data_IF_177123291781
#
_entry.id   IF_177123291781
#
_cell.length_a   1.000
_cell.length_b   1.000
_cell.length_c   1.000
_cell.angle_alpha   90.00
_cell.angle_beta   90.00
_cell.angle_gamma   90.00
#
_symmetry.space_group_name_H-M   'P 1'
#
loop_
_entity.id
_entity.type
_entity.pdbx_description
1 polymer ?
#
# COMPACT_ATOMS: atom_id res chain seq x y z
N UNK A 1 5.13 -1.40 19.79
CA UNK A 1 4.45 -2.26 20.30
C UNK A 1 3.03 -1.90 18.46
N UNK A 2 2.67 -3.01 18.45
CA UNK A 2 1.81 -2.65 17.41
C UNK A 2 0.51 -2.64 18.07
N UNK A 3 -0.01 -1.51 18.31
CA UNK A 3 -1.51 -1.40 18.36
C UNK A 3 -2.57 -2.46 17.81
N UNK A 4 -3.67 -2.78 18.61
CA UNK A 4 -4.89 -3.35 18.58
C UNK A 4 -5.42 -2.38 17.44
N UNK A 5 -5.71 -3.49 16.45
CA UNK A 5 -6.81 -2.80 14.61
C UNK A 5 -7.78 -1.92 15.57
N UNK A 6 -8.00 -1.22 14.70
CA UNK A 6 -9.03 0.32 15.44
C UNK A 6 -10.19 -1.09 15.51
N UNK A 7 -11.53 -0.66 16.54
CA UNK A 7 -12.64 -1.29 16.89
C UNK A 7 -13.37 -0.77 15.41
N UNK A 8 -14.20 -1.71 15.21
CA UNK A 8 -15.14 -1.89 13.56
C UNK A 8 -14.48 -1.44 12.28
N UNK A 9 -12.56 -1.74 12.18
CA UNK A 9 -12.49 -1.67 11.30
C UNK A 9 -12.33 -2.76 10.32
N UNK A 10 -13.20 -2.43 9.18
CA UNK A 10 -13.37 -3.27 7.72
C UNK A 10 -12.18 -3.74 7.14
N UNK A 11 -11.71 -5.31 7.18
CA UNK A 11 -10.75 -5.49 6.19
C UNK A 11 -11.00 -5.44 4.79
N UNK A 12 -10.02 -5.65 3.59
CA UNK A 12 -10.79 -5.76 2.36
C UNK A 12 -11.13 -6.85 2.37
N UNK A 13 -11.88 -7.35 1.31
CA UNK A 13 -13.09 -8.62 0.87
C UNK A 13 -11.78 -9.34 0.34
N UNK A 14 -11.70 -10.74 1.79
CA UNK A 14 -11.12 -11.56 0.84
C UNK A 14 -10.74 -12.27 -0.85
N UNK A 15 -12.01 -12.17 -0.98
CA UNK A 15 -12.87 -13.63 -2.07
C UNK A 15 -13.23 -12.64 -3.61
N UNK A 16 -12.40 -11.81 -4.22
CA UNK A 16 -13.22 -10.85 -4.91
C UNK A 16 -13.28 -11.28 -6.47
N UNK A 17 -14.31 -11.07 -6.81
CA UNK A 17 -14.55 -12.10 -8.20
C UNK A 17 -13.75 -11.80 -9.16
N UNK A 18 -13.60 -12.34 -10.44
CA UNK A 18 -12.27 -12.04 -11.72
C UNK A 18 -14.03 -10.99 -12.05
N UNK A 19 -12.60 -9.48 -12.33
CA UNK A 19 -13.70 -8.47 -13.47
C UNK A 19 -13.88 -9.36 -14.78
N UNK A 20 -15.37 -8.95 -15.39
CA UNK A 20 -15.60 -9.20 -16.93
C UNK A 20 -15.05 -8.46 -18.03
N UNK A 21 -14.71 -6.81 -17.39
CA UNK A 21 -14.17 -5.98 -17.94
C UNK A 21 -12.54 -6.66 -18.46
N UNK A 22 -12.20 -6.83 -19.74
CA UNK A 22 -10.68 -7.29 -20.06
C UNK A 22 -9.71 -5.26 -20.35
N UNK A 23 -8.59 -5.22 -18.79
CA UNK A 23 -8.27 -4.11 -19.33
C UNK A 23 -7.13 -4.65 -20.42
N UNK A 24 -6.58 -3.14 -20.90
CA UNK A 24 -6.11 -3.17 -22.01
C UNK A 24 -4.51 -3.21 -21.56
N UNK A 25 -3.77 -4.12 -22.26
CA UNK A 25 -2.21 -4.17 -22.21
C UNK A 25 -1.72 -3.01 -21.67
N UNK A 26 -0.75 -2.95 -20.21
CA UNK A 26 -0.06 -2.10 -19.75
C UNK A 26 -1.05 -1.20 -18.52
N UNK A 27 -1.84 -1.50 -18.35
CA UNK A 27 -3.02 -0.58 -17.53
C UNK A 27 -2.72 -0.56 -16.12
N UNK A 28 -2.74 0.31 -15.19
CA UNK A 28 -2.22 1.16 -14.10
C UNK A 28 -3.32 1.10 -13.26
N UNK A 29 -2.97 0.36 -12.03
CA UNK A 29 -3.83 0.63 -10.97
C UNK A 29 -3.22 1.77 -9.91
N UNK A 30 -3.65 3.06 -10.41
CA UNK A 30 -2.78 4.44 -9.85
C UNK A 30 -3.28 5.12 -8.58
N UNK A 31 -4.09 3.86 -7.52
CA UNK A 31 -4.03 4.16 -6.29
C UNK A 31 -4.26 3.49 -5.61
N UNK A 32 -3.55 2.76 -4.73
CA UNK A 32 -3.48 1.51 -3.47
C UNK A 32 -2.45 1.78 -2.61
N UNK A 33 -2.56 0.64 -1.85
CA UNK A 33 -1.79 0.97 -0.87
C UNK A 33 -1.25 -0.31 -0.01
N UNK A 34 -0.13 -0.44 0.67
CA UNK A 34 0.25 -1.50 1.72
C UNK A 34 0.31 -1.01 3.13
N UNK A 35 -0.51 -1.90 3.85
CA UNK A 35 -0.16 -1.39 4.91
C UNK A 35 0.59 -2.36 5.87
N UNK A 36 1.52 -1.96 6.65
CA UNK A 36 2.80 -3.13 7.18
C UNK A 36 3.25 -3.58 6.57
N UNK A 37 3.73 -5.55 6.74
CA UNK A 37 3.28 -5.47 8.24
C UNK A 37 3.67 -4.57 9.24
N UNK A 38 3.22 -4.52 10.73
CA UNK A 38 3.45 -3.71 11.60
C UNK A 38 4.37 -4.19 12.76
N UNK A 39 4.77 -5.43 12.35
CA UNK A 39 5.76 -5.95 13.28
C UNK A 39 7.23 -5.60 12.59
N UNK A 40 7.27 -5.34 11.34
CA UNK A 40 8.79 -4.74 10.30
C UNK A 40 8.47 -3.02 10.09
N UNK A 41 7.00 -2.76 10.14
CA UNK A 41 7.04 -1.47 9.47
C UNK A 41 5.84 -0.94 10.17
N UNK A 42 6.60 -0.32 11.36
CA UNK A 42 5.33 0.35 12.78
C UNK A 42 4.52 1.45 11.83
N UNK A 43 3.19 1.70 12.56
CA UNK A 43 2.24 2.30 12.12
C UNK A 43 2.88 3.85 13.14
N UNK A 44 2.36 4.39 12.55
CA UNK A 44 2.86 6.43 13.07
C UNK A 44 1.81 6.36 14.56
N UNK A 45 2.42 7.07 15.49
CA UNK A 45 2.06 7.30 16.61
C UNK A 45 0.67 8.31 16.43
N UNK A 46 0.58 9.16 15.53
CA UNK A 46 -0.16 10.19 15.40
C UNK A 46 -1.29 9.86 14.19
N UNK A 47 -1.43 8.10 13.90
CA UNK A 47 -2.75 7.67 12.76
C UNK A 47 -3.90 7.83 13.50
N UNK A 48 -5.18 8.31 12.70
CA UNK A 48 -6.45 8.50 12.74
C UNK A 48 -6.59 6.71 13.07
N UNK A 49 -6.52 5.92 12.32
CA UNK A 49 -6.97 4.55 12.62
C UNK A 49 -5.64 3.28 12.46
N UNK A 50 -6.11 2.30 13.18
CA UNK A 50 -5.09 1.17 12.89
C UNK A 50 -5.74 0.24 11.85
N UNK A 51 -4.97 -0.21 10.87
CA UNK A 51 -5.64 -1.29 10.02
C UNK A 51 -5.51 -2.26 10.06
N UNK A 52 -5.53 -3.80 9.65
CA UNK A 52 -5.40 -4.82 9.27
C UNK A 52 -3.72 -4.99 8.78
N UNK A 53 -3.02 -5.69 8.80
CA UNK A 53 -1.76 -5.78 7.99
C UNK A 53 -2.07 -6.29 6.48
N UNK A 54 -1.56 -5.35 5.51
CA UNK A 54 -2.24 -5.89 3.86
C UNK A 54 -0.45 -5.38 3.42
N UNK A 55 0.05 -6.70 3.33
CA UNK A 55 1.07 -7.13 2.30
C UNK A 55 1.52 -6.80 0.84
N UNK A 56 2.48 -6.37 0.53
CA UNK A 56 2.78 -5.80 -0.79
C UNK A 56 2.52 -7.43 -1.80
N UNK A 57 2.81 -8.89 -1.07
CA UNK A 57 2.19 -10.15 -1.80
C UNK A 57 1.20 -10.08 -2.04
N UNK A 58 0.25 -9.58 -0.65
CA UNK A 58 -1.47 -9.74 -1.28
C UNK A 58 -1.91 -8.84 -2.16
N UNK A 59 -0.97 -7.63 -2.29
CA UNK A 59 -1.31 -6.35 -2.96
C UNK A 59 -0.92 -6.70 -4.85
N UNK A 60 -0.17 -7.54 -4.95
CA UNK A 60 0.74 -7.81 -6.15
C UNK A 60 -0.50 -9.32 -6.49
N UNK A 61 -0.99 -9.94 -5.60
CA UNK A 61 -1.65 -11.25 -6.20
C UNK A 61 -2.96 -10.21 -6.64
N UNK A 62 -3.88 -9.00 -5.38
CA UNK A 62 -4.35 -8.51 -6.30
C UNK A 62 -4.72 -7.44 -7.56
N UNK A 63 -3.42 -7.04 -8.17
CA UNK A 63 -3.37 -6.83 -9.36
C UNK A 63 -3.39 -7.86 -10.42
N UNK A 64 -2.24 -8.92 -10.23
CA UNK A 64 -2.51 -9.92 -11.09
C UNK A 64 -4.07 -10.69 -11.13
N UNK A 65 -4.82 -10.42 -10.31
CA UNK A 65 -6.40 -11.30 -10.04
C UNK A 65 -6.95 -10.26 -11.16
N UNK A 66 -6.99 -8.71 -10.74
CA UNK A 66 -7.58 -7.90 -11.63
C UNK A 66 -7.22 -7.95 -12.56
N UNK A 67 -5.71 -7.77 -13.26
CA UNK A 67 -5.54 -8.08 -14.67
C UNK A 67 -4.96 -6.56 -14.98
N UNK A 68 -4.38 -5.92 -14.14
CA UNK A 68 -3.51 -4.64 -14.06
C UNK A 68 -2.27 -5.29 -14.54
N UNK A 69 -1.71 -3.89 -15.07
CA UNK A 69 0.10 -4.49 -15.18
C UNK A 69 1.12 -4.01 -14.55
N UNK A 70 0.65 -2.81 -13.73
CA UNK A 70 1.45 -1.77 -13.14
C UNK A 70 0.49 -1.31 -11.90
N UNK A 71 1.14 -1.16 -10.32
CA UNK A 71 0.58 -0.26 -9.49
C UNK A 71 1.24 1.52 -9.13
N UNK A 72 0.26 2.58 -8.96
CA UNK A 72 0.93 3.39 -8.58
C UNK A 72 1.00 3.35 -6.69
N UNK A 73 1.65 2.86 -5.81
CA UNK A 73 1.35 2.92 -4.37
C UNK A 73 1.43 3.97 -3.62
N UNK A 74 0.81 4.08 -3.11
CA UNK A 74 0.13 5.71 -2.19
C UNK A 74 0.45 5.63 -0.77
N UNK A 75 1.58 6.52 -0.27
CA UNK A 75 1.70 6.01 1.11
C UNK A 75 0.52 6.30 1.88
N UNK A 76 0.34 4.93 2.85
CA UNK A 76 -0.99 4.97 3.69
C UNK A 76 -0.84 5.99 4.82
N UNK A 77 -1.87 6.86 5.56
CA UNK A 77 -1.55 8.09 6.44
C UNK A 77 -1.25 7.07 7.48
N UNK A 78 -1.63 5.91 8.25
CA UNK A 78 -1.04 4.97 8.91
C UNK A 78 0.04 4.93 9.45
N UNK A 79 0.55 4.92 8.25
CA UNK A 79 2.26 4.92 8.70
C UNK A 79 3.00 6.61 8.75
N UNK A 80 2.37 7.64 8.64
CA UNK A 80 2.41 8.71 8.55
C UNK A 80 3.29 9.10 7.36
N UNK A 81 4.51 9.66 8.03
CA UNK A 81 5.45 9.92 7.19
C UNK A 81 6.92 9.38 6.82
N UNK A 82 6.68 8.14 7.45
CA UNK A 82 7.92 6.89 7.53
C UNK A 82 6.89 5.67 6.19
N UNK A 83 7.79 6.11 4.89
CA UNK A 83 7.68 5.56 3.93
C UNK A 83 8.55 4.40 3.20
N UNK A 84 8.66 3.44 4.55
CA UNK A 84 9.36 2.41 4.25
C UNK A 84 8.74 1.44 3.81
N UNK A 85 7.54 1.06 4.34
CA UNK A 85 6.45 -0.35 3.87
C UNK A 85 6.37 0.21 2.56
N UNK A 86 5.90 1.38 1.83
CA UNK A 86 5.33 1.75 0.59
C UNK A 86 6.63 1.45 -0.55
N UNK A 87 7.78 2.44 0.17
CA UNK A 87 9.21 1.63 -1.04
C UNK A 87 9.44 0.57 -0.91
N UNK A 88 9.69 -0.74 0.32
CA UNK A 88 9.68 -1.45 0.51
C UNK A 88 8.90 -2.24 -1.01
N UNK A 89 7.53 -2.23 -0.94
CA UNK A 89 6.50 -2.22 -1.83
C UNK A 89 6.84 -2.63 -3.49
N UNK A 90 7.94 -1.10 -3.27
CA UNK A 90 7.83 -0.54 -4.57
C UNK A 90 8.93 -1.16 -5.39
N UNK A 91 10.22 -1.18 -4.21
CA UNK A 91 11.56 -2.24 -4.83
C UNK A 91 10.83 -3.36 -4.69
N UNK A 92 10.15 -4.28 -4.38
CA UNK A 92 9.80 -5.57 -4.63
C UNK A 92 8.85 -5.88 -6.16
N UNK A 93 8.17 -4.77 -6.31
CA UNK A 93 7.45 -5.02 -7.17
C UNK A 93 8.36 -5.13 -8.94
N UNK A 94 9.77 -5.17 -8.79
CA UNK A 94 10.61 -5.90 -10.09
C UNK A 94 10.02 -5.00 -11.30
N UNK A 95 10.29 -3.49 -10.93
CA UNK A 95 9.89 -2.47 -11.91
C UNK A 95 8.43 -2.14 -12.56
N UNK A 96 7.40 -2.76 -11.31
CA UNK A 96 5.87 -2.66 -12.05
C UNK A 96 5.60 -1.68 -10.85
N UNK A 97 5.85 -1.25 -9.80
CA UNK A 97 5.16 0.33 -9.22
C UNK A 97 6.31 1.44 -9.15
N UNK A 98 5.55 2.50 -9.00
CA UNK A 98 5.72 3.86 -8.26
C UNK A 98 5.03 4.00 -7.40
N UNK A 99 5.61 5.22 -6.77
CA UNK A 99 5.24 5.66 -4.87
C UNK A 99 4.84 6.48 -5.02
N UNK A 100 3.69 7.23 -4.33
CA UNK A 100 4.01 8.25 -3.78
C UNK A 100 4.07 8.89 -2.44
N UNK A 101 5.41 9.06 -1.76
CA UNK A 101 5.33 9.44 -0.76
C UNK A 101 4.73 10.96 0.32
N UNK A 102 4.96 10.34 1.73
CA UNK A 102 4.56 11.73 2.24
C UNK A 102 5.53 11.92 3.04
N UNK A 103 5.81 13.20 2.88
CA UNK A 103 6.86 14.28 3.40
C UNK A 103 6.70 15.15 4.58
N UNK A 104 7.51 15.43 5.74
CA UNK A 104 7.24 16.80 6.29
C UNK A 104 8.00 17.89 5.53
N UNK A 105 7.57 18.87 6.21
CA UNK A 105 7.80 20.25 6.03
C UNK A 105 9.44 20.18 5.83
N UNK A 106 9.94 19.67 6.52
CA UNK A 106 11.31 19.36 7.16
C UNK A 106 12.16 18.98 5.96
N UNK A 107 11.75 18.37 4.97
CA UNK A 107 12.02 17.01 3.71
C UNK A 107 13.38 18.63 3.05
N UNK A 108 14.52 18.20 2.69
CA UNK A 108 15.38 19.38 1.86
C UNK A 108 15.04 19.28 0.38
N UNK A 109 15.61 20.05 -0.08
CA UNK A 109 15.07 20.21 -1.44
C UNK A 109 16.44 19.97 -2.33
N UNK A 110 17.28 19.12 -1.25
CA UNK A 110 18.79 19.09 -2.24
C UNK A 110 18.85 17.40 -2.31
N UNK A 111 19.09 17.22 -3.07
CA UNK A 111 19.10 15.57 -4.29
C UNK A 111 19.95 14.41 -3.61
#
# INVERSE_FOLDING_TARGET
>A
MTGSKTPGWLDWYANPSKPHFKLPPGSVDAHCHVFGPGAEFPFAPERKYTPCDASKAQLFALRDHLGFARNVIVQATCHGADNRAMVDACLAANGKARGIATVRRTVSDQA
#
